data_IF_241381307814
#
_entry.id   IF_241381307814
#
_cell.length_a   1.000
_cell.length_b   1.000
_cell.length_c   1.000
_cell.angle_alpha   90.00
_cell.angle_beta   90.00
_cell.angle_gamma   90.00
#
_symmetry.space_group_name_H-M   'P 1'
#
loop_
_entity.id
_entity.type
_entity.pdbx_description
1 polymer ?
#
# COMPACT_ATOMS: atom_id res chain seq x y z
N UNK A 1 -9.28 -12.72 -25.66
CA UNK A 1 -8.63 -11.94 -24.88
C UNK A 1 -9.27 -11.05 -24.95
N UNK A 2 -9.79 -10.52 -24.08
CA UNK A 2 -11.01 -9.31 -23.85
C UNK A 2 -10.00 -7.68 -23.90
N UNK A 3 -10.72 -6.72 -24.67
CA UNK A 3 -9.52 -5.36 -25.05
C UNK A 3 -10.92 -4.75 -23.95
N UNK A 4 -10.20 -4.04 -23.05
CA UNK A 4 -10.66 -2.98 -21.99
C UNK A 4 -9.82 -1.83 -22.45
N UNK A 5 -10.83 -0.68 -22.06
CA UNK A 5 -10.14 0.59 -21.85
C UNK A 5 -9.09 0.38 -20.36
N UNK A 6 -8.63 1.85 -20.90
CA UNK A 6 -7.42 1.66 -19.97
C UNK A 6 -6.93 3.34 -19.86
N UNK A 7 -5.95 3.75 -18.67
CA UNK A 7 -5.11 4.86 -18.98
C UNK A 7 -3.62 3.72 -18.83
N UNK A 8 -2.93 4.63 -19.64
CA UNK A 8 -1.27 4.10 -19.64
C UNK A 8 -0.86 4.90 -19.67
N UNK A 9 0.94 4.91 -19.45
CA UNK A 9 1.90 5.50 -19.42
C UNK A 9 2.39 4.75 -21.45
N UNK A 10 2.59 5.94 -22.21
CA UNK A 10 2.92 5.29 -23.00
C UNK A 10 4.80 5.11 -23.63
N UNK A 11 5.61 6.15 -22.84
CA UNK A 11 7.11 5.98 -22.04
C UNK A 11 7.18 6.47 -20.99
N UNK A 12 8.39 6.40 -20.28
CA UNK A 12 9.19 6.90 -18.92
C UNK A 12 8.78 8.28 -18.87
N UNK A 13 7.98 8.20 -17.94
CA UNK A 13 7.53 10.07 -17.29
C UNK A 13 6.79 10.67 -18.32
N UNK A 14 6.27 9.91 -19.05
CA UNK A 14 5.22 10.51 -20.26
C UNK A 14 3.40 10.73 -19.30
N UNK A 15 3.10 11.43 -19.46
CA UNK A 15 1.55 11.56 -18.71
C UNK A 15 0.92 10.48 -19.52
N UNK A 16 0.00 9.80 -18.17
CA UNK A 16 -1.10 8.80 -18.85
C UNK A 16 -1.77 9.29 -19.78
N UNK A 17 -1.99 8.10 -20.84
CA UNK A 17 -3.30 8.37 -21.93
C UNK A 17 -4.00 7.75 -21.82
N UNK A 18 -5.32 7.84 -22.33
CA UNK A 18 -6.57 6.91 -22.85
C UNK A 18 -5.99 5.85 -23.66
N UNK A 19 -6.66 4.70 -23.44
CA UNK A 19 -5.90 3.42 -24.93
C UNK A 19 -6.43 2.19 -23.99
N UNK A 20 -6.37 1.15 -25.24
CA UNK A 20 -7.07 0.00 -24.89
C UNK A 20 -6.00 -0.86 -24.75
N UNK A 21 -5.83 -1.99 -23.82
CA UNK A 21 -5.39 -2.75 -23.21
C UNK A 21 -5.75 -4.06 -23.79
N UNK A 22 -4.90 -5.39 -23.61
CA UNK A 22 -5.60 -6.96 -23.82
C UNK A 22 -5.22 -7.08 -22.36
N UNK A 23 -6.79 -8.15 -22.07
CA UNK A 23 -6.29 -9.00 -21.49
C UNK A 23 -6.06 -10.25 -21.71
N UNK A 24 -5.39 -10.90 -21.04
CA UNK A 24 -5.24 -12.41 -21.16
C UNK A 24 -6.02 -13.61 -20.93
N UNK A 25 -6.81 -14.24 -21.21
CA UNK A 25 -7.67 -15.36 -21.82
C UNK A 25 -7.82 -15.56 -19.58
N UNK A 26 -8.97 -16.22 -19.82
CA UNK A 26 -9.10 -16.65 -18.30
C UNK A 26 -8.96 -18.14 -18.11
N UNK A 27 -8.14 -18.57 -17.65
CA UNK A 27 -7.42 -19.94 -17.46
C UNK A 27 -8.22 -20.28 -16.42
N UNK A 28 -8.08 -21.74 -15.98
CA UNK A 28 -8.91 -22.59 -15.11
C UNK A 28 -8.88 -22.09 -13.87
N UNK A 29 -7.88 -21.57 -13.46
CA UNK A 29 -7.92 -21.04 -11.55
C UNK A 29 -8.20 -19.36 -11.83
N UNK A 30 -8.21 -18.73 -12.45
CA UNK A 30 -8.49 -17.44 -12.89
C UNK A 30 -9.96 -16.95 -12.56
N UNK A 31 -9.66 -15.77 -11.76
CA UNK A 31 -11.27 -14.65 -12.24
C UNK A 31 -10.96 -13.44 -12.98
N UNK A 32 -11.87 -13.12 -13.94
CA UNK A 32 -12.19 -12.05 -14.15
C UNK A 32 -12.75 -10.78 -13.34
N UNK A 33 -12.47 -9.64 -13.22
CA UNK A 33 -12.95 -8.90 -12.42
C UNK A 33 -13.32 -7.54 -12.91
N UNK A 34 -14.74 -7.15 -12.96
CA UNK A 34 -15.24 -5.68 -13.45
C UNK A 34 -14.57 -4.90 -12.15
N UNK A 35 -13.87 -3.80 -12.65
CA UNK A 35 -12.87 -2.90 -11.21
C UNK A 35 -14.26 -1.55 -11.15
N UNK A 36 -14.42 -1.69 -9.93
CA UNK A 36 -15.01 -0.32 -9.27
C UNK A 36 -14.33 0.89 -9.06
N UNK A 37 -12.78 0.35 -8.70
CA UNK A 37 -12.51 1.35 -8.24
C UNK A 37 -10.97 1.08 -8.28
N UNK A 38 -9.99 2.20 -8.38
CA UNK A 38 -8.34 1.65 -8.47
C UNK A 38 -7.73 2.84 -7.60
N UNK A 39 -7.25 2.69 -6.40
CA UNK A 39 -6.80 3.45 -5.86
C UNK A 39 -5.05 4.18 -6.12
N UNK A 40 -4.64 5.38 -6.13
CA UNK A 40 -3.54 5.79 -6.64
C UNK A 40 -2.26 5.81 -5.34
N UNK A 41 -1.42 5.39 -5.94
CA UNK A 41 0.08 5.25 -4.98
C UNK A 41 0.53 5.72 -5.19
N UNK A 42 1.95 6.49 -4.31
CA UNK A 42 2.89 6.67 -4.61
C UNK A 42 3.69 5.90 -5.70
N UNK A 43 3.60 4.36 -5.55
CA UNK A 43 4.34 3.53 -6.14
C UNK A 43 3.95 3.20 -7.80
N UNK A 44 3.07 3.68 -7.99
CA UNK A 44 2.61 4.07 -9.39
C UNK A 44 3.16 4.84 -10.29
N UNK A 45 3.37 5.81 -9.50
CA UNK A 45 3.97 7.05 -10.21
C UNK A 45 5.69 6.98 -10.31
N UNK A 46 5.81 6.99 -8.98
CA UNK A 46 7.64 6.00 -9.40
C UNK A 46 8.04 5.09 -10.35
N UNK A 47 6.81 3.91 -10.66
CA UNK A 47 7.13 3.22 -11.21
C UNK A 47 6.97 3.49 -12.77
N UNK A 48 6.08 4.31 -13.10
CA UNK A 48 5.96 4.85 -14.43
C UNK A 48 7.17 6.43 -15.01
N UNK A 49 7.46 6.77 -13.53
CA UNK A 49 9.04 7.49 -14.08
C UNK A 49 10.02 6.90 -14.06
N UNK A 50 9.98 5.62 -13.40
CA UNK A 50 11.34 4.61 -13.69
C UNK A 50 12.13 4.95 -12.31
N UNK A 51 11.60 5.52 -11.25
CA UNK A 51 12.55 5.90 -10.52
C UNK A 51 13.29 4.64 -9.84
N UNK A 52 12.65 3.57 -10.16
CA UNK A 52 13.20 2.23 -9.64
C UNK A 52 13.70 1.18 -10.39
N UNK A 53 14.03 1.88 -11.57
CA UNK A 53 14.40 1.14 -12.73
C UNK A 53 13.74 0.79 -14.61
N UNK A 54 14.37 0.34 -15.26
CA UNK A 54 13.83 0.63 -15.97
C UNK A 54 11.85 0.04 -16.34
N UNK A 55 11.12 0.16 -17.09
CA UNK A 55 9.95 -0.38 -17.52
C UNK A 55 9.80 -0.55 -18.63
N UNK A 56 8.59 -2.06 -19.16
CA UNK A 56 8.10 -2.05 -20.14
C UNK A 56 6.46 -1.28 -20.46
N UNK A 57 6.97 -0.30 -21.39
CA UNK A 57 5.72 0.32 -21.97
C UNK A 57 4.96 -0.09 -23.32
N UNK A 58 4.09 0.06 -23.81
CA UNK A 58 2.69 0.65 -22.79
C UNK A 58 2.55 0.22 -21.60
N UNK A 59 2.55 1.10 -20.35
CA UNK A 59 2.33 1.18 -18.90
C UNK A 59 0.88 1.02 -18.39
N UNK A 60 -0.18 0.54 -17.96
CA UNK A 60 -0.85 0.98 -16.96
C UNK A 60 -1.07 0.29 -15.82
N UNK A 61 -0.69 1.53 -14.58
CA UNK A 61 -0.49 1.61 -13.38
C UNK A 61 -1.73 0.88 -12.64
N UNK A 62 -1.46 0.84 -11.44
CA UNK A 62 -2.59 0.34 -10.19
C UNK A 62 -2.69 -0.48 -9.90
N UNK A 63 -2.65 -0.92 -8.52
CA UNK A 63 -2.45 -1.99 -7.82
C UNK A 63 -3.33 -1.99 -6.18
N UNK A 64 -4.28 -1.08 -6.11
CA UNK A 64 -5.30 -1.13 -5.29
C UNK A 64 -6.67 -1.39 -5.99
N UNK A 65 -6.82 -2.59 -6.23
CA UNK A 65 -8.20 -2.70 -7.23
C UNK A 65 -9.27 -3.23 -6.01
N UNK A 66 -10.50 -2.50 -6.54
CA UNK A 66 -11.35 -3.44 -5.87
C UNK A 66 -12.68 -3.50 -7.24
N UNK A 67 -13.35 -4.32 -6.59
CA UNK A 67 -14.50 -4.69 -7.68
C UNK A 67 -15.63 -5.88 -7.75
N UNK A 68 -15.95 -6.54 -8.39
CA UNK A 68 -16.89 -7.32 -8.74
C UNK A 68 -16.53 -8.75 -9.66
N UNK A 69 -16.48 -9.81 -9.13
CA UNK A 69 -16.20 -11.30 -9.79
C UNK A 69 -17.30 -11.06 -10.90
N UNK A 70 -16.58 -10.99 -12.35
CA UNK A 70 -17.40 -11.08 -13.34
C UNK A 70 -17.28 -12.24 -14.11
N UNK A 71 -16.50 -13.27 -14.35
CA UNK A 71 -16.58 -14.55 -14.67
C UNK A 71 -15.52 -15.39 -14.22
N UNK A 72 -15.10 -16.88 -13.75
CA UNK A 72 -14.70 -17.73 -12.52
C UNK A 72 -14.11 -18.64 -13.55
N UNK A 73 -12.74 -18.95 -13.63
CA UNK A 73 -12.56 -20.15 -14.41
C UNK A 73 -13.26 -21.52 -13.60
N UNK A 74 -13.01 -22.54 -14.66
CA UNK A 74 -13.29 -23.68 -14.41
C UNK A 74 -13.25 -24.70 -13.44
N UNK A 75 -12.38 -24.13 -12.54
CA UNK A 75 -11.38 -24.88 -11.49
C UNK A 75 -11.38 -23.55 -9.98
N UNK A 76 -11.66 -22.80 -10.19
CA UNK A 76 -11.85 -21.95 -9.16
C UNK A 76 -12.87 -22.51 -8.37
N UNK A 77 -12.48 -21.98 -7.14
CA UNK A 77 -12.79 -22.35 -5.94
C UNK A 77 -13.22 -21.68 -4.48
N UNK A 78 -12.51 -20.67 -4.55
CA UNK A 78 -12.10 -19.60 -3.48
C UNK A 78 -14.24 -18.50 -3.70
N UNK A 79 -13.73 -18.13 -5.15
CA UNK A 79 -14.72 -17.39 -5.16
C UNK A 79 -15.53 -17.50 -6.55
N UNK A 80 -16.91 -16.72 -6.58
CA UNK A 80 -18.12 -16.89 -7.54
C UNK A 80 -18.42 -15.61 -8.21
N UNK A 81 -19.08 -16.00 -9.33
CA UNK A 81 -19.51 -14.40 -9.83
C UNK A 81 -20.61 -13.57 -9.15
N UNK A 82 -20.33 -12.42 -9.06
CA UNK A 82 -20.83 -11.34 -8.03
C UNK A 82 -19.98 -11.13 -6.98
N UNK A 83 -19.08 -11.92 -6.40
CA UNK A 83 -18.13 -11.65 -5.18
C UNK A 83 -17.50 -10.27 -5.29
N UNK A 84 -17.59 -8.98 -4.20
CA UNK A 84 -16.97 -8.30 -3.87
C UNK A 84 -15.04 -8.66 -3.59
N UNK A 85 -14.47 -8.42 -4.39
CA UNK A 85 -13.13 -9.17 -4.26
C UNK A 85 -12.42 -7.71 -4.64
N UNK A 86 -10.76 -7.78 -4.03
CA UNK A 86 -10.08 -6.73 -4.02
C UNK A 86 -8.62 -7.52 -4.18
N UNK A 87 -7.43 -6.69 -5.62
CA UNK A 87 -6.54 -7.69 -5.71
C UNK A 87 -5.37 -6.22 -5.57
N UNK A 88 -4.45 -6.79 -4.51
CA UNK A 88 -3.15 -5.72 -4.22
C UNK A 88 -1.96 -5.39 -4.67
N UNK A 89 -1.13 -5.62 -4.52
CA UNK A 89 0.54 -5.85 -5.32
C UNK A 89 1.23 -6.77 -5.97
N UNK A 90 0.33 -7.92 -5.59
CA UNK A 90 1.17 -8.90 -6.50
C UNK A 90 -0.28 -9.27 -6.82
N UNK A 91 -0.15 -10.15 -8.35
CA UNK A 91 -1.17 -11.53 -9.01
C UNK A 91 -0.62 -13.16 -8.86
N UNK A 92 0.37 -13.20 -8.64
CA UNK A 92 1.40 -14.06 -8.73
C UNK A 92 2.41 -14.44 -7.85
N UNK A 93 2.94 -15.82 -7.66
CA UNK A 93 4.07 -16.33 -6.89
C UNK A 93 4.10 -17.39 -7.68
N UNK A 94 5.64 -18.38 -7.29
CA UNK A 94 5.55 -19.70 -7.28
C UNK A 94 4.42 -20.62 -6.67
N UNK A 95 4.39 -20.37 -5.54
CA UNK A 95 3.10 -21.37 -4.57
C UNK A 95 3.50 -22.34 -4.34
N UNK A 96 5.04 -22.60 -4.35
CA UNK A 96 5.51 -23.97 -3.49
C UNK A 96 6.90 -23.40 -2.56
N UNK A 97 7.43 -22.14 -2.71
CA UNK A 97 8.86 -22.31 -1.99
C UNK A 97 8.23 -21.63 -0.57
N UNK A 98 8.92 -21.98 0.63
CA UNK A 98 9.03 -21.77 2.13
C UNK A 98 8.18 -20.78 2.34
N UNK A 99 8.61 -19.41 1.80
CA UNK A 99 7.84 -18.90 2.36
C UNK A 99 6.59 -18.66 1.48
N UNK A 100 6.04 -18.70 0.26
CA UNK A 100 5.07 -18.97 -0.25
C UNK A 100 4.07 -20.19 0.95
N UNK A 101 4.52 -21.04 1.15
CA UNK A 101 4.39 -21.67 1.99
C UNK A 101 3.72 -21.32 3.34
N UNK A 102 4.20 -20.53 4.02
CA UNK A 102 3.94 -19.93 5.09
C UNK A 102 3.26 -18.31 4.87
N UNK A 103 2.33 -18.48 3.69
CA UNK A 103 1.89 -17.19 3.22
C UNK A 103 2.12 -16.16 3.44
N UNK A 104 3.33 -15.67 2.63
CA UNK A 104 4.71 -14.68 2.83
C UNK A 104 5.06 -14.51 1.33
N UNK A 105 3.93 -14.54 0.43
CA UNK A 105 4.04 -14.65 -1.04
C UNK A 105 4.94 -13.38 -1.65
N UNK A 106 4.94 -12.35 -0.82
CA UNK A 106 5.42 -11.28 -1.01
C UNK A 106 7.36 -11.30 -1.13
N UNK A 107 7.40 -12.49 0.04
CA UNK A 107 8.86 -13.19 0.15
C UNK A 107 9.15 -14.19 -1.18
N UNK A 108 8.18 -14.46 -1.91
CA UNK A 108 8.84 -15.60 -2.69
C UNK A 108 10.19 -15.89 -3.64
N UNK A 109 10.99 -16.68 -2.46
CA UNK A 109 12.48 -17.16 -3.02
C UNK A 109 12.71 -17.00 -5.18
N UNK A 110 11.91 -17.98 -5.63
CA UNK A 110 11.55 -17.95 -6.81
C UNK A 110 10.65 -16.92 -7.83
N UNK A 111 10.72 -15.31 -7.50
CA UNK A 111 9.98 -14.40 -8.08
C UNK A 111 8.48 -14.10 -7.48
N UNK A 112 8.10 -13.15 -6.77
CA UNK A 112 6.39 -12.58 -6.71
C UNK A 112 6.36 -11.58 -8.12
N UNK A 113 5.48 -11.99 -8.54
CA UNK A 113 4.54 -12.00 -9.53
C UNK A 113 3.96 -10.00 -9.32
N UNK A 114 4.22 -8.93 -10.13
CA UNK A 114 3.77 -7.44 -9.29
C UNK A 114 2.08 -7.19 -9.91
N UNK A 115 1.42 -6.59 -9.76
CA UNK A 115 0.02 -6.48 -10.78
C UNK A 115 0.47 -5.72 -11.60
N UNK A 116 1.19 -5.40 -12.11
CA UNK A 116 1.88 -4.07 -13.39
C UNK A 116 2.87 -4.26 -13.60
N UNK A 117 3.36 -4.26 -14.53
CA UNK A 117 5.27 -3.81 -15.25
C UNK A 117 6.07 -4.82 -14.84
N UNK A 118 5.26 -6.12 -14.25
CA UNK A 118 5.84 -7.73 -13.95
C UNK A 118 5.49 -8.68 -15.20
N UNK A 119 7.00 -9.26 -15.68
CA UNK A 119 6.48 -10.70 -16.04
C UNK A 119 5.74 -11.17 -15.49
N UNK A 120 4.44 -11.90 -16.22
CA UNK A 120 3.51 -12.99 -15.74
C UNK A 120 3.81 -14.38 -15.84
N UNK A 121 3.49 -15.14 -15.62
CA UNK A 121 3.97 -16.96 -16.03
C UNK A 121 3.48 -17.07 -17.55
N UNK A 122 2.71 -16.58 -18.02
CA UNK A 122 2.82 -16.54 -19.37
C UNK A 122 3.66 -15.68 -20.31
N UNK A 123 4.18 -14.89 -19.92
CA UNK A 123 5.61 -14.39 -20.47
C UNK A 123 4.88 -12.91 -20.88
N UNK A 124 3.56 -12.37 -20.76
CA UNK A 124 3.12 -11.05 -21.06
C UNK A 124 3.30 -10.32 -19.63
N UNK A 125 3.34 -8.93 -19.83
CA UNK A 125 3.68 -7.61 -18.91
C UNK A 125 2.04 -7.43 -18.71
N UNK A 126 2.23 -7.35 -17.06
CA UNK A 126 1.21 -7.59 -16.57
C UNK A 126 1.01 -6.29 -16.22
N UNK A 127 -0.58 -5.71 -16.33
CA UNK A 127 -1.10 -4.77 -16.77
C UNK A 127 -2.19 -4.11 -15.54
N UNK A 128 -2.13 -2.81 -14.68
CA UNK A 128 -2.99 -2.99 -13.47
C UNK A 128 -4.42 -2.64 -13.56
N UNK A 129 -4.46 -1.59 -12.61
CA UNK A 129 -5.84 -1.31 -12.30
C UNK A 129 -6.55 -0.09 -12.52
N UNK A 130 -5.79 0.91 -13.72
CA UNK A 130 -6.26 1.78 -14.33
C UNK A 130 -6.99 1.78 -15.53
N UNK A 131 -7.75 0.43 -15.45
CA UNK A 131 -8.65 -0.14 -16.45
C UNK A 131 -10.40 -0.51 -16.26
N UNK A 132 -10.98 -1.01 -17.09
CA UNK A 132 -11.95 -1.40 -16.82
C UNK A 132 -12.16 -3.29 -15.82
N UNK A 133 -11.23 -3.48 -16.34
CA UNK A 133 -11.46 -5.18 -16.07
C UNK A 133 -9.71 -5.67 -15.76
N UNK A 134 -9.89 -6.60 -15.03
CA UNK A 134 -8.46 -7.34 -14.69
C UNK A 134 -8.81 -9.16 -14.57
N UNK A 135 -7.65 -9.88 -15.19
CA UNK A 135 -7.93 -11.05 -14.78
C UNK A 135 -6.79 -11.47 -13.81
N UNK A 136 -6.86 -12.35 -12.88
CA UNK A 136 -6.12 -12.90 -12.08
C UNK A 136 -6.34 -14.05 -11.33
N UNK A 137 -5.86 -14.58 -10.78
CA UNK A 137 -5.33 -15.95 -10.24
C UNK A 137 -6.24 -15.79 -8.93
N UNK A 138 -7.12 -17.09 -8.67
CA UNK A 138 -8.24 -16.88 -7.39
C UNK A 138 -7.60 -16.85 -6.24
N UNK A 139 -6.27 -16.89 -6.14
CA UNK A 139 -5.31 -17.18 -4.60
C UNK A 139 -4.48 -15.76 -4.51
N UNK A 140 -4.75 -14.92 -5.57
CA UNK A 140 -4.42 -13.57 -4.93
C UNK A 140 -5.41 -12.74 -4.91
N UNK A 141 -6.46 -13.35 -5.23
CA UNK A 141 -7.74 -12.36 -4.67
C UNK A 141 -7.95 -12.16 -3.54
N UNK A 142 -8.80 -11.07 -2.22
CA UNK A 142 -9.11 -11.17 -1.20
C UNK A 142 -10.79 -11.17 -1.46
N UNK A 143 -11.51 -11.37 -0.77
CA UNK A 143 -12.64 -10.98 -0.28
C UNK A 143 -12.91 -9.43 0.49
N UNK A 144 -14.20 -8.45 0.00
CA UNK A 144 -13.81 -7.10 0.56
C UNK A 144 -14.98 -7.58 1.80
N UNK A 145 -14.88 -7.12 3.40
CA UNK A 145 -16.43 -7.44 3.46
C UNK A 145 -17.16 -6.41 3.34
N UNK A 146 -18.88 -6.98 3.93
CA UNK A 146 -19.44 -5.96 3.78
C UNK A 146 -20.04 -4.62 4.15
N UNK A 147 -18.70 -4.91 5.32
CA UNK A 147 -18.94 -3.65 6.06
C UNK A 147 -17.58 -2.51 5.51
N UNK A 148 -17.30 -2.80 4.64
CA UNK A 148 -16.16 -1.95 3.77
C UNK A 148 -17.03 -1.62 2.07
N UNK A 149 -16.90 -0.31 2.06
CA UNK A 149 -17.17 0.10 0.67
C UNK A 149 -16.23 0.19 -0.18
N UNK A 150 -16.62 -0.55 -1.52
CA UNK A 150 -15.39 -0.82 -2.83
C UNK A 150 -14.04 0.57 -2.47
N UNK A 151 -14.55 1.59 -2.56
CA UNK A 151 -13.76 3.04 -2.85
C UNK A 151 -12.69 3.09 -1.76
N UNK A 152 -13.38 2.96 -0.49
CA UNK A 152 -12.42 3.12 0.69
C UNK A 152 -11.88 1.83 0.88
N UNK A 153 -12.31 0.41 0.45
CA UNK A 153 -11.56 -0.83 0.66
C UNK A 153 -10.00 -0.53 -0.28
N UNK A 154 -10.05 -0.48 -1.77
CA UNK A 154 -9.12 0.22 -2.47
C UNK A 154 -7.93 0.17 -2.17
N UNK A 155 -7.54 1.55 -1.51
CA UNK A 155 -6.64 1.76 -0.37
C UNK A 155 -5.64 0.89 0.35
N UNK A 156 -6.84 0.36 1.12
CA UNK A 156 -6.61 -0.81 1.69
C UNK A 156 -5.58 -1.85 1.95
N UNK A 157 -5.76 -2.18 0.37
CA UNK A 157 -5.03 -3.59 -0.21
C UNK A 157 -3.29 -3.17 -0.83
N UNK A 158 -2.94 -1.74 -0.14
CA UNK A 158 -1.62 -1.72 -0.28
C UNK A 158 -1.59 -0.80 1.22
N UNK A 159 -1.53 0.40 1.48
CA UNK A 159 -1.33 1.28 2.24
C UNK A 159 -1.90 0.78 3.37
N UNK A 160 -2.93 -0.46 3.62
CA UNK A 160 -3.76 -0.62 4.88
C UNK A 160 -2.94 -1.82 5.07
N UNK A 161 -2.23 -2.74 4.19
CA UNK A 161 -1.57 -3.61 4.63
C UNK A 161 -0.28 -3.38 5.12
N UNK A 162 0.35 -2.75 3.63
CA UNK A 162 1.40 -1.90 4.69
C UNK A 162 2.09 -1.62 5.68
N UNK A 163 0.94 -1.24 6.20
CA UNK A 163 0.73 -0.55 7.93
C UNK A 163 0.28 -1.68 8.55
N UNK A 164 -0.09 -2.13 8.54
CA UNK A 164 -0.65 -3.54 9.33
C UNK A 164 0.11 -4.32 9.54
N UNK A 165 0.70 -5.20 8.60
CA UNK A 165 1.72 -6.07 8.59
C UNK A 165 3.26 -6.09 9.53
N UNK A 166 3.49 -4.74 9.75
CA UNK A 166 5.06 -4.80 9.98
C UNK A 166 4.56 -4.30 12.25
N UNK A 167 3.02 -3.80 12.30
CA UNK A 167 2.22 -3.41 13.44
C UNK A 167 2.12 -4.26 14.06
N UNK A 168 1.59 -5.80 13.65
CA UNK A 168 1.51 -7.00 13.93
C UNK A 168 2.83 -7.86 14.27
N UNK A 169 4.28 -7.81 13.04
CA UNK A 169 4.83 -8.55 13.14
C UNK A 169 5.71 -8.25 14.38
N UNK A 170 5.66 -6.96 14.83
CA UNK A 170 6.35 -6.20 16.17
C UNK A 170 5.31 -6.75 17.09
N UNK A 171 4.63 -7.03 17.43
CA UNK A 171 3.36 -7.14 18.27
C UNK A 171 2.73 -5.55 19.20
N UNK A 172 2.25 -4.64 18.17
CA UNK A 172 2.36 -3.55 19.01
C UNK A 172 0.37 -3.83 19.11
N UNK A 173 0.58 -3.36 20.30
CA UNK A 173 -1.00 -3.68 20.87
C UNK A 173 -0.89 -2.90 22.20
N UNK A 174 -2.02 -3.27 23.36
CA UNK A 174 -1.55 -2.32 24.54
C UNK A 174 -0.36 -2.60 25.18
N UNK A 175 -0.21 -1.14 25.98
CA UNK A 175 1.68 -0.51 26.82
C UNK A 175 2.24 -0.53 25.32
N UNK A 176 2.32 -0.75 24.12
CA UNK A 176 3.48 -0.27 22.97
C UNK A 176 3.43 1.10 22.82
N UNK A 177 3.96 1.71 23.06
CA UNK A 177 4.13 3.34 22.38
C UNK A 177 4.79 3.03 20.94
N UNK A 178 3.91 3.58 20.13
CA UNK A 178 4.44 3.95 18.76
C UNK A 178 4.33 5.15 17.94
N UNK A 179 5.15 5.45 17.65
CA UNK A 179 5.54 6.61 16.41
C UNK A 179 5.50 6.11 15.40
N UNK A 180 4.51 7.15 14.44
CA UNK A 180 4.31 7.18 13.20
C UNK A 180 4.79 8.00 12.09
N UNK A 181 5.55 8.03 11.66
CA UNK A 181 6.73 9.23 10.74
C UNK A 181 5.45 9.48 9.68
N UNK A 182 5.13 10.35 9.43
CA UNK A 182 4.38 11.24 8.60
C UNK A 182 3.07 10.70 8.44
N UNK A 183 2.14 11.53 8.03
CA UNK A 183 0.72 11.76 7.95
C UNK A 183 0.47 11.68 6.38
N UNK A 184 0.39 11.07 5.75
CA UNK A 184 0.17 10.98 4.14
C UNK A 184 -1.03 9.24 4.20
N UNK A 185 -0.56 8.90 3.53
CA UNK A 185 -1.30 7.74 2.58
C UNK A 185 -1.04 6.53 3.41
N UNK A 186 0.17 6.13 3.44
CA UNK A 186 0.17 5.03 4.82
C UNK A 186 0.39 5.54 5.69
N UNK A 187 0.63 6.52 6.47
CA UNK A 187 0.59 7.52 7.97
C UNK A 187 -0.39 7.65 8.21
N UNK A 188 -2.17 8.05 7.52
CA UNK A 188 -3.17 7.42 8.18
C UNK A 188 -4.10 6.01 8.55
N UNK A 189 -3.25 5.31 7.68
CA UNK A 189 -3.72 3.86 8.31
C UNK A 189 -2.76 3.73 9.56
N UNK A 190 -1.82 3.71 9.25
CA UNK A 190 -1.02 3.32 10.17
C UNK A 190 -1.26 3.58 11.59
N UNK A 191 -1.85 5.25 11.75
CA UNK A 191 -2.24 5.61 12.78
C UNK A 191 -3.66 4.94 13.96
N UNK A 192 -4.84 4.81 12.55
CA UNK A 192 -6.16 4.19 13.02
C UNK A 192 -5.65 2.81 13.17
N UNK A 193 -4.62 2.19 12.25
CA UNK A 193 -4.67 0.30 13.36
C UNK A 193 -4.11 0.62 14.21
N UNK A 194 -2.70 1.49 14.59
CA UNK A 194 -2.04 1.14 15.57
C UNK A 194 -3.13 1.65 16.82
N UNK A 195 -3.82 2.26 16.66
CA UNK A 195 -5.02 3.05 17.64
C UNK A 195 -5.59 1.92 18.05
N UNK A 196 -6.45 1.06 16.80
CA UNK A 196 -7.08 0.19 16.96
C UNK A 196 -7.05 -1.49 17.66
N UNK A 197 -5.14 -1.45 16.92
CA UNK A 197 -4.46 -2.54 18.29
C UNK A 197 -4.29 -2.11 19.70
N UNK A 198 -4.45 -0.86 20.08
CA UNK A 198 -5.03 -0.26 21.35
C UNK A 198 -3.15 -0.19 21.79
N UNK A 199 -2.21 0.66 21.07
CA UNK A 199 -0.97 1.33 21.20
C UNK A 199 -1.35 2.65 21.66
N UNK A 200 -0.66 3.60 22.52
CA UNK A 200 -0.17 4.64 22.77
C UNK A 200 0.61 5.27 21.44
N UNK A 201 -0.47 6.00 20.92
CA UNK A 201 -0.12 6.27 19.26
C UNK A 201 0.44 8.31 19.06
N UNK A 202 1.60 8.35 18.58
CA UNK A 202 2.13 9.49 18.74
C UNK A 202 2.57 10.02 17.05
N UNK A 203 2.03 10.85 16.92
CA UNK A 203 2.26 11.31 15.24
C UNK A 203 3.27 12.25 14.89
N UNK A 204 4.38 11.83 14.17
CA UNK A 204 5.34 12.43 14.09
C UNK A 204 5.48 13.09 12.43
N UNK A 205 5.25 14.25 12.52
CA UNK A 205 4.74 15.07 10.99
C UNK A 205 6.37 16.09 10.36
N UNK A 206 6.59 16.49 9.60
CA UNK A 206 7.38 17.74 9.80
C UNK A 206 6.59 18.95 10.04
N UNK A 207 5.53 19.26 10.40
CA UNK A 207 4.58 20.45 10.59
C UNK A 207 3.41 20.21 11.16
N UNK A 208 2.72 21.16 12.07
CA UNK A 208 1.28 20.59 13.21
C UNK A 208 0.18 21.03 11.96
N UNK A 209 0.40 21.07 10.52
CA UNK A 209 -1.26 21.36 9.88
C UNK A 209 -1.92 19.99 10.14
N UNK A 210 -1.43 19.04 10.17
CA UNK A 210 -2.77 17.98 10.17
C UNK A 210 -2.37 17.31 11.76
N UNK A 211 -2.59 18.34 12.55
CA UNK A 211 -2.38 17.89 13.95
C UNK A 211 -4.00 17.29 14.32
N UNK A 212 -5.28 18.01 13.74
CA UNK A 212 -6.34 18.04 14.13
C UNK A 212 -6.64 16.38 13.99
N UNK A 213 -6.56 16.19 12.46
CA UNK A 213 -6.49 15.05 11.90
C UNK A 213 -5.67 13.98 12.58
N UNK A 214 -4.66 13.48 12.68
CA UNK A 214 -3.72 12.85 13.29
C UNK A 214 -4.65 12.31 14.47
N UNK A 215 -5.24 13.87 15.57
CA UNK A 215 -5.57 13.61 16.75
C UNK A 215 -7.16 12.83 16.60
N UNK A 216 -7.99 13.19 15.57
CA UNK A 216 -9.37 12.75 15.14
C UNK A 216 -9.10 11.24 14.47
N UNK A 217 -8.25 10.49 13.79
CA UNK A 217 -7.53 9.31 13.23
C UNK A 217 -7.17 8.68 14.61
N UNK A 218 -7.11 8.64 15.68
CA UNK A 218 -6.85 8.12 16.79
C UNK A 218 -5.08 8.21 17.61
N UNK A 219 -4.35 9.28 16.68
CA UNK A 219 -3.69 9.95 17.76
C UNK A 219 -3.88 10.43 18.90
N UNK A 220 -3.29 9.95 19.86
CA UNK A 220 -2.85 10.17 21.41
C UNK A 220 -1.85 11.89 21.36
N UNK A 221 -1.17 11.62 20.48
CA UNK A 221 0.14 12.73 20.63
C UNK A 221 0.40 13.10 19.11
N UNK A 222 0.71 14.18 19.24
CA UNK A 222 1.17 15.16 17.62
C UNK A 222 2.77 16.03 18.23
N UNK A 223 3.48 15.58 17.12
CA UNK A 223 4.53 16.72 17.49
C UNK A 223 5.51 17.07 15.79
N UNK A 224 5.65 18.05 15.87
CA UNK A 224 6.56 19.00 14.41
C UNK A 224 8.27 18.29 14.60
N UNK A 225 8.11 17.76 13.66
CA UNK A 225 9.90 17.43 13.31
C UNK A 225 10.40 18.60 13.14
N UNK A 226 9.99 19.43 12.15
CA UNK A 226 10.69 20.81 12.11
C UNK A 226 11.22 21.87 13.37
N UNK A 227 10.58 21.38 14.51
CA UNK A 227 10.87 21.74 15.82
C UNK A 227 12.06 20.99 16.55
N UNK A 228 13.32 21.23 16.80
CA UNK A 228 14.56 20.94 17.59
C UNK A 228 13.99 20.03 18.76
N UNK A 229 13.70 21.02 19.70
CA UNK A 229 13.05 20.20 20.73
C UNK A 229 12.78 19.05 20.81
N UNK A 230 11.12 18.95 19.34
CA UNK A 230 10.86 17.32 19.66
C UNK A 230 11.86 16.31 19.39
N UNK A 231 12.73 16.16 19.29
CA UNK A 231 13.79 14.98 19.30
C UNK A 231 14.71 14.96 20.78
N UNK A 232 14.86 16.16 20.93
CA UNK A 232 15.24 16.43 22.80
C UNK A 232 14.08 15.84 24.10
N UNK A 233 13.02 16.08 23.81
CA UNK A 233 12.07 15.56 24.70
C UNK A 233 11.27 13.72 23.88
N UNK A 234 11.71 13.34 23.36
CA UNK A 234 10.87 12.46 22.88
C UNK A 234 12.07 11.36 22.87
N UNK A 235 13.22 11.29 23.40
CA UNK A 235 14.46 10.51 23.52
C UNK A 235 13.93 9.03 24.53
N UNK A 236 14.21 8.18 23.09
CA UNK A 236 14.24 6.63 24.22
C UNK A 236 12.04 6.87 24.61
N UNK A 237 11.54 7.68 24.22
CA UNK A 237 9.88 7.14 24.19
C UNK A 237 9.24 6.38 23.24
N UNK A 238 9.70 5.62 22.53
CA UNK A 238 8.92 4.67 21.49
C UNK A 238 9.59 3.33 21.93
N UNK A 239 8.75 2.43 21.64
CA UNK A 239 9.15 0.94 21.37
C UNK A 239 9.06 0.77 19.91
N UNK A 240 8.39 0.93 18.85
CA UNK A 240 8.19 1.05 17.57
C UNK A 240 7.80 2.42 17.15
N UNK A 241 8.79 2.37 15.98
CA UNK A 241 8.62 3.68 14.85
C UNK A 241 8.30 3.30 13.51
N UNK A 242 7.34 3.32 13.11
CA UNK A 242 6.76 3.19 11.53
C UNK A 242 6.95 4.43 10.77
N UNK A 243 8.24 4.19 10.56
CA UNK A 243 8.06 4.99 8.88
C UNK A 243 7.80 5.06 7.54
N UNK A 244 6.95 6.61 7.51
CA UNK A 244 5.68 5.58 6.48
C UNK A 244 6.48 6.93 4.99
N UNK A 245 7.57 7.82 5.59
CA UNK A 245 7.75 8.61 4.72
C UNK A 245 9.33 8.68 3.49
N UNK A 246 8.47 8.90 2.27
CA UNK A 246 9.13 8.50 1.13
C UNK A 246 10.45 9.27 0.62
N UNK A 247 10.83 9.97 1.18
CA UNK A 247 11.75 11.19 1.25
C UNK A 247 13.50 10.85 2.40
N UNK A 248 14.45 11.69 2.06
CA UNK A 248 15.21 11.08 3.14
C UNK A 248 15.40 11.83 4.30
N UNK A 249 15.68 10.80 5.47
CA UNK A 249 15.36 11.48 6.73
C UNK A 249 16.87 11.09 7.67
N UNK A 250 16.86 11.88 8.65
CA UNK A 250 18.15 11.63 9.78
C UNK A 250 17.85 10.89 10.56
N UNK A 251 18.45 9.23 10.30
CA UNK A 251 18.27 8.20 10.50
C UNK A 251 18.79 8.21 12.00
N UNK A 252 19.79 8.79 12.19
CA UNK A 252 20.42 8.81 13.56
C UNK A 252 19.59 9.69 14.60
N UNK A 253 18.58 10.60 14.06
CA UNK A 253 17.76 11.62 14.65
C UNK A 253 16.39 10.89 15.79
N UNK A 254 16.31 10.14 14.79
CA UNK A 254 14.97 9.11 14.38
C UNK A 254 14.84 7.92 15.35
N UNK A 255 16.34 7.13 15.46
CA UNK A 255 16.91 5.85 16.05
C UNK A 255 17.18 6.51 17.56
N UNK A 256 17.24 7.78 17.72
CA UNK A 256 17.50 8.51 18.88
C UNK A 256 16.04 8.21 19.82
N UNK A 257 14.83 8.68 18.83
CA UNK A 257 13.50 7.96 20.09
C UNK A 257 13.34 6.96 20.24
N UNK A 258 13.97 5.65 19.92
CA UNK A 258 13.81 4.63 20.29
C UNK A 258 14.12 4.35 21.59
N UNK A 259 13.48 3.73 22.76
CA UNK A 259 13.86 3.25 23.47
C UNK A 259 15.21 1.66 23.48
N UNK A 260 15.34 1.39 24.73
CA UNK A 260 16.27 -0.08 24.80
C UNK A 260 15.40 -0.93 24.22
N UNK A 261 15.85 -1.42 23.31
CA UNK A 261 15.27 -2.59 22.34
C UNK A 261 14.31 -2.40 21.13
N UNK A 262 14.08 -1.19 21.02
CA UNK A 262 13.18 -0.37 20.47
C UNK A 262 13.73 -0.64 18.77
N UNK A 263 12.44 -0.74 17.96
CA UNK A 263 12.77 -1.40 16.50
C UNK A 263 12.16 0.06 15.79
N UNK A 264 12.58 0.85 14.68
CA UNK A 264 12.57 1.43 13.72
C UNK A 264 12.14 0.98 12.58
N UNK A 265 10.82 0.71 11.70
CA UNK A 265 10.48 -0.17 10.89
C UNK A 265 9.80 0.84 9.54
N UNK A 266 10.85 0.83 8.26
CA UNK A 266 10.43 1.83 7.40
C UNK A 266 9.95 1.00 6.17
N UNK A 267 8.29 1.42 5.48
CA UNK A 267 7.76 1.52 4.57
C UNK A 267 8.19 2.23 3.49
N UNK A 268 7.93 3.42 3.85
CA UNK A 268 8.86 4.49 2.80
C UNK A 268 9.70 4.33 2.28
N UNK A 269 9.75 4.24 0.57
CA UNK A 269 10.85 4.05 -0.34
C UNK A 269 11.35 5.42 -0.71
N UNK A 270 12.51 5.95 -0.44
CA UNK A 270 12.67 7.01 -1.03
C UNK A 270 13.28 6.51 -2.15
N UNK A 271 13.94 7.68 -2.79
CA UNK A 271 15.10 7.03 -4.32
C UNK A 271 16.21 6.68 -3.81
N UNK A 272 16.76 7.73 -2.77
CA UNK A 272 17.85 8.03 -2.31
C UNK A 272 18.19 6.91 -1.25
N UNK A 273 19.42 6.65 -0.99
CA UNK A 273 19.88 5.78 0.14
C UNK A 273 19.93 6.45 1.05
N UNK A 274 19.45 6.25 2.08
CA UNK A 274 19.68 6.54 4.16
C UNK A 274 20.85 6.19 4.58
N UNK A 275 21.65 7.14 5.01
CA UNK A 275 22.60 7.33 6.25
C UNK A 275 22.47 5.99 7.28
N UNK A 276 23.38 5.53 7.83
CA UNK A 276 23.06 4.68 9.40
C UNK A 276 24.36 4.59 9.92
N UNK A 277 24.07 5.74 10.93
CA UNK A 277 25.25 5.44 11.57
C UNK A 277 25.34 4.68 12.94
N UNK A 278 25.61 3.36 12.86
CA UNK A 278 26.06 1.98 13.64
C UNK A 278 25.52 2.44 15.02
N UNK A 279 26.91 3.51 15.85
CA UNK A 279 26.66 3.70 17.33
C UNK A 279 25.28 4.08 17.67
N UNK A 280 24.24 4.55 16.80
CA UNK A 280 22.79 5.23 16.96
C UNK A 280 22.10 3.74 17.40
N UNK A 281 22.26 2.35 16.71
CA UNK A 281 21.93 0.94 16.98
C UNK A 281 22.57 0.61 18.02
N UNK A 282 23.98 0.30 18.32
CA UNK A 282 24.43 0.17 19.60
C UNK A 282 24.23 0.08 20.62
N UNK A 283 23.74 1.86 21.17
CA UNK A 283 23.73 2.64 22.10
C UNK A 283 22.49 2.18 23.15
N UNK A 284 21.31 1.61 22.02
CA UNK A 284 20.21 0.98 22.69
C UNK A 284 19.81 -0.15 22.45
N UNK A 285 20.78 -1.28 21.66
CA UNK A 285 20.07 -2.73 20.89
C UNK A 285 18.82 -2.20 20.41
N UNK A 286 19.07 -1.06 19.29
CA UNK A 286 17.75 -0.92 18.85
C UNK A 286 18.29 -1.97 17.36
N UNK A 287 16.71 -1.92 16.75
CA UNK A 287 16.84 -2.66 15.18
C UNK A 287 16.49 -1.20 14.16
N UNK A 288 16.64 -1.47 13.16
CA UNK A 288 16.50 -1.05 11.98
C UNK A 288 15.84 -1.54 11.04
N UNK A 289 14.68 -1.78 10.19
CA UNK A 289 14.16 -2.94 10.01
C UNK A 289 13.25 -2.59 8.63
N UNK A 290 13.10 -3.12 7.70
CA UNK A 290 12.16 -2.60 6.36
C UNK A 290 10.82 -4.08 7.00
N UNK A 291 9.70 -3.37 5.99
CA UNK A 291 8.44 -4.31 5.70
C UNK A 291 7.81 -4.01 4.53
N UNK A 292 7.52 -4.97 3.41
CA UNK A 292 7.09 -5.01 2.12
C UNK A 292 5.69 -5.41 2.36
N UNK A 293 4.47 -4.74 2.34
CA UNK A 293 2.93 -5.03 1.91
C UNK A 293 2.64 -6.17 2.66
N UNK A 294 2.47 -7.27 2.71
CA UNK A 294 2.36 -8.29 3.50
C UNK A 294 1.38 -9.79 2.22
N UNK A 295 0.98 -10.68 3.05
CA UNK A 295 0.87 -11.84 2.10
C UNK A 295 -0.49 -12.02 1.86
N UNK A 296 -0.95 -12.76 1.47
CA UNK A 296 -2.52 -12.58 0.70
C UNK A 296 -3.49 -12.87 2.05
N UNK A 297 -3.04 -14.19 2.86
CA UNK A 297 -4.12 -14.52 3.76
C UNK A 297 -3.58 -13.20 4.86
N UNK A 298 -2.58 -12.30 5.28
CA UNK A 298 -2.11 -10.98 6.16
C UNK A 298 -2.80 -10.20 5.42
N UNK A 299 -3.09 -10.09 4.38
CA UNK A 299 -4.21 -8.83 3.69
C UNK A 299 -5.66 -9.70 3.70
N UNK A 300 -6.39 -10.41 3.86
CA UNK A 300 -7.37 -10.85 4.22
C UNK A 300 -7.40 -10.55 5.90
N UNK A 301 -7.01 -11.18 6.19
CA UNK A 301 -6.92 -10.48 7.89
C UNK A 301 -7.02 -9.24 8.21
N UNK A 302 -6.59 -8.55 7.44
CA UNK A 302 -6.13 -6.85 6.82
C UNK A 302 -7.65 -6.41 6.63
N UNK A 303 -8.35 -6.66 5.73
CA UNK A 303 -9.75 -6.34 5.80
C UNK A 303 -10.68 -6.46 6.64
N UNK A 304 -10.60 -8.02 6.91
CA UNK A 304 -11.29 -8.15 8.20
C UNK A 304 -11.51 -7.43 9.61
N UNK A 305 -9.93 -7.07 9.85
CA UNK A 305 -9.82 -6.02 11.42
C UNK A 305 -10.33 -4.98 10.55
N UNK A 306 -10.35 -4.36 9.53
CA UNK A 306 -10.65 -3.02 9.20
C UNK A 306 -11.84 -2.94 9.21
N UNK A 307 -13.00 -3.73 8.79
CA UNK A 307 -14.22 -3.78 8.93
C UNK A 307 -14.68 -4.15 10.00
N UNK A 308 -14.36 -4.59 11.02
CA UNK A 308 -14.58 -5.45 12.59
C UNK A 308 -14.83 -3.64 13.37
N UNK A 309 -13.33 -3.02 13.26
CA UNK A 309 -13.30 -2.07 13.63
C UNK A 309 -13.57 -0.30 13.01
N UNK A 310 -14.56 -0.94 12.16
CA UNK A 310 -15.03 0.90 11.13
C UNK A 310 -13.66 1.49 11.04
N UNK A 311 -12.16 0.93 10.32
CA UNK A 311 -11.36 1.48 9.76
C UNK A 311 -11.34 1.12 8.20
N UNK A 312 -11.56 2.93 7.38
CA UNK A 312 -11.44 2.90 6.35
C UNK A 312 -9.94 3.66 5.77
N UNK A 313 -10.11 4.05 4.67
CA UNK A 313 -9.35 4.91 4.04
C UNK A 313 -9.67 6.18 3.74
N UNK A 314 -9.64 7.51 4.08
CA UNK A 314 -10.37 8.85 4.10
C UNK A 314 -9.58 9.04 2.18
N UNK A 315 -11.18 9.03 1.50
CA UNK A 315 -10.51 8.92 0.28
C UNK A 315 -11.16 10.65 -0.86
N UNK A 316 -10.61 11.12 -1.73
CA UNK A 316 -10.88 11.94 -2.92
C UNK A 316 -11.50 10.96 -3.96
N UNK A 317 -12.62 10.65 -4.29
CA UNK A 317 -12.99 9.66 -5.82
C UNK A 317 -12.79 10.78 -6.89
N UNK A 318 -11.77 10.66 -8.19
CA UNK A 318 -11.76 11.18 -8.86
C UNK A 318 -12.09 10.37 -10.26
N UNK A 319 -12.21 10.74 -11.62
CA UNK A 319 -12.87 10.20 -12.71
C UNK A 319 -11.50 10.03 -13.26
N UNK A 320 -11.58 9.03 -14.07
CA UNK A 320 -10.13 8.45 -15.56
C UNK A 320 -9.63 9.84 -16.04
N UNK A 321 -10.35 10.38 -16.34
CA UNK A 321 -9.67 11.91 -16.86
C UNK A 321 -8.60 13.16 -15.93
N UNK A 322 -8.72 12.98 -14.63
CA UNK A 322 -8.23 13.36 -13.87
C UNK A 322 -7.02 12.78 -13.19
N UNK A 323 -6.85 11.76 -13.52
CA UNK A 323 -5.02 10.96 -12.98
C UNK A 323 -4.07 11.99 -12.91
N UNK A 324 -3.89 12.46 -14.13
CA UNK A 324 -2.65 13.44 -14.09
C UNK A 324 -2.76 14.26 -13.36
N UNK A 325 -3.50 14.80 -13.21
CA UNK A 325 -3.56 16.17 -12.51
C UNK A 325 -3.46 15.46 -10.65
N UNK A 326 -4.38 13.99 -10.82
CA UNK A 326 -4.04 13.31 -9.25
C UNK A 326 -2.59 12.95 -8.56
N UNK A 327 -2.07 12.80 -9.97
CA UNK A 327 -0.59 12.54 -9.57
C UNK A 327 0.37 14.12 -9.36
N UNK A 328 0.18 14.96 -9.62
CA UNK A 328 0.83 15.70 -9.65
C UNK A 328 0.12 16.34 -8.37
N UNK A 329 -0.76 16.23 -7.55
CA UNK A 329 -1.75 16.46 -6.01
C UNK A 329 -0.71 15.28 -5.58
N UNK A 330 -0.96 14.18 -5.52
CA UNK A 330 -0.29 13.42 -4.56
C UNK A 330 1.36 14.04 -4.28
N UNK A 331 1.90 14.33 -5.74
CA UNK A 331 3.42 14.51 -5.10
C UNK A 331 3.45 16.01 -4.25
N UNK A 332 2.85 16.85 -4.96
CA UNK A 332 2.86 18.30 -3.70
C UNK A 332 1.84 17.77 -2.70
N UNK A 333 1.63 16.44 -1.90
CA UNK A 333 1.24 16.37 -0.46
C UNK A 333 -0.40 17.09 -0.48
N UNK A 334 -1.06 17.15 -1.51
CA UNK A 334 -2.55 17.95 -1.07
C UNK A 334 -3.39 16.78 -1.98
N UNK A 335 -3.54 16.08 -1.33
CA UNK A 335 -4.63 15.27 -1.20
C UNK A 335 -4.99 14.78 0.70
N UNK A 336 -6.36 14.62 0.81
CA UNK A 336 -6.70 14.14 2.28
C UNK A 336 -7.56 12.40 2.12
N UNK A 337 -6.67 11.26 2.36
CA UNK A 337 -5.45 11.36 1.86
C UNK A 337 -5.06 10.03 1.18
N UNK A 338 -6.02 9.83 0.33
CA UNK A 338 -6.15 9.20 -0.60
C UNK A 338 -6.58 9.09 -2.53
N UNK A 339 -6.20 9.15 -3.79
CA UNK A 339 -7.75 9.44 -4.60
C UNK A 339 -7.77 7.78 -4.84
N UNK A 340 -8.66 7.83 -5.22
CA UNK A 340 -9.65 6.88 -5.52
C UNK A 340 -10.34 6.97 -7.27
N UNK A 341 -9.81 6.06 -7.95
CA UNK A 341 -10.34 6.01 -9.67
C UNK A 341 -11.74 5.38 -9.84
N UNK A 342 -12.66 6.12 -10.10
CA UNK A 342 -14.12 5.46 -10.20
C UNK A 342 -13.72 4.91 -11.63
N UNK A 343 -13.64 3.32 -11.87
CA UNK A 343 -13.26 2.92 -12.89
C UNK A 343 -14.42 2.77 -14.25
N UNK A 344 -15.99 3.31 -13.91
CA UNK A 344 -16.79 3.76 -14.55
C UNK A 344 -16.69 4.20 -15.52
N UNK A 345 -15.82 5.12 -15.17
CA UNK A 345 -15.37 6.20 -16.37
C UNK A 345 -13.79 6.32 -17.34
N UNK A 346 -13.63 5.20 -17.04
CA UNK A 346 -12.51 4.85 -18.30
C UNK A 346 -12.82 4.46 -19.72
N UNK A 347 -14.05 4.42 -19.96
CA UNK A 347 -14.56 4.84 -21.12
C UNK A 347 -14.85 6.22 -21.63
N UNK A 348 -15.07 7.12 -20.86
CA UNK A 348 -15.50 8.53 -21.42
C UNK A 348 -14.31 8.98 -21.31
#
# INVERSE_FOLDING_TARGET
MTRVHAYAAPSEAAPLEKTVIERRELGAHDILIDIAFAGICHSDIHTVRGDWGPQSYPLAPGHEIAGIVAAVGSEVTKHAVGDRVGVGCLVNSCGECRNCERGEEQFCSNGAVGTYGATDRDGTITQGGYSEQVVVTESFVVRIPDGLELDVAAPLLCAGITTYSPLRHWNVGPGTRVAVVGLGGLGHMGVQIAHALGAEVTVLSQTLNKKDDGIRLGADHYFATSDPETFRSLRGSFDVILNTVSAVVDLRAYLGLLDVGGSMVCVGAPAEPLEVHVGSLIGGRRSLAGSNIGGIRETQEMLDFCAEHGIASEIEVITASQINEAYERVLASDVRYRFVIDAKTMAD
#
